data_IF_537383640083
#
_entry.id   IF_537383640083
#
_cell.length_a   1.000
_cell.length_b   1.000
_cell.length_c   1.000
_cell.angle_alpha   90.00
_cell.angle_beta   90.00
_cell.angle_gamma   90.00
#
_symmetry.space_group_name_H-M   'P 1'
#
loop_
_entity.id
_entity.type
_entity.pdbx_description
1 polymer ?
#
# COMPACT_ATOMS: atom_id res chain seq x y z
N UNK A 1 0.83 8.50 -18.69
CA UNK A 1 0.89 9.06 -17.50
C UNK A 1 2.17 8.42 -16.75
N UNK A 2 3.01 9.09 -16.23
CA UNK A 2 4.18 9.34 -15.71
C UNK A 2 4.20 8.19 -14.37
N UNK A 3 4.89 7.87 -13.61
CA UNK A 3 4.90 7.02 -12.64
C UNK A 3 5.03 8.60 -11.37
N UNK A 4 5.27 9.66 -11.29
CA UNK A 4 5.03 10.71 -10.46
C UNK A 4 3.88 11.07 -10.52
N UNK A 5 2.89 11.10 -12.07
CA UNK A 5 1.70 11.72 -11.65
C UNK A 5 0.53 10.51 -11.27
N UNK A 6 0.88 9.24 -10.71
CA UNK A 6 0.09 8.15 -10.06
C UNK A 6 -0.82 8.21 -9.05
N UNK A 7 -1.68 8.74 -8.92
CA UNK A 7 -2.18 8.55 -7.51
C UNK A 7 -2.06 7.43 -6.29
N UNK A 8 -1.52 7.55 -5.27
CA UNK A 8 -1.24 6.30 -4.11
C UNK A 8 -2.27 6.54 -3.01
N UNK A 9 -3.28 5.75 -2.90
CA UNK A 9 -3.71 5.25 -1.57
C UNK A 9 -3.49 4.78 -0.91
N UNK A 10 -3.17 5.24 0.78
CA UNK A 10 -2.77 4.55 1.47
C UNK A 10 -3.95 4.57 2.69
N UNK A 11 -4.12 3.11 2.96
CA UNK A 11 -5.26 3.01 4.13
C UNK A 11 -4.40 2.65 5.27
N UNK A 12 -4.87 3.42 6.36
CA UNK A 12 -4.17 3.74 7.67
C UNK A 12 -5.56 3.53 9.16
N UNK A 13 -5.26 3.05 10.10
CA UNK A 13 -5.40 3.02 11.01
C UNK A 13 -5.25 2.89 12.49
N UNK A 14 -4.34 4.11 12.66
CA UNK A 14 -3.58 4.05 13.82
C UNK A 14 -2.49 3.29 14.07
N UNK A 15 -1.50 4.17 12.56
CA UNK A 15 -0.69 3.25 12.69
C UNK A 15 0.48 4.49 12.27
N UNK A 16 1.16 5.03 13.05
CA UNK A 16 2.06 6.50 13.10
C UNK A 16 3.57 6.15 12.32
N UNK A 17 4.57 5.26 12.89
CA UNK A 17 5.83 5.09 12.11
C UNK A 17 5.94 4.29 11.10
N UNK A 18 4.96 3.39 10.73
CA UNK A 18 5.43 2.79 9.59
C UNK A 18 4.37 4.01 8.35
N UNK A 19 3.33 4.68 8.41
CA UNK A 19 2.74 5.10 7.55
C UNK A 19 3.53 6.86 6.94
N UNK A 20 4.52 7.02 7.93
CA UNK A 20 5.55 7.76 8.02
C UNK A 20 6.61 7.39 7.09
N UNK A 21 7.30 6.50 7.35
CA UNK A 21 7.86 5.61 6.14
C UNK A 21 7.75 5.76 5.21
N UNK A 22 6.73 5.05 4.93
CA UNK A 22 5.56 4.88 3.57
C UNK A 22 5.80 6.31 2.92
N UNK A 23 5.36 6.95 3.62
CA UNK A 23 5.26 8.33 2.57
C UNK A 23 6.15 8.97 2.51
N UNK A 24 7.17 9.18 3.72
CA UNK A 24 8.92 9.47 3.41
C UNK A 24 9.19 8.60 2.18
N UNK A 25 9.16 7.79 1.77
CA UNK A 25 10.07 6.83 1.00
C UNK A 25 8.85 7.52 -0.43
N UNK A 26 7.41 7.13 -0.71
CA UNK A 26 6.86 7.64 -1.93
C UNK A 26 7.49 9.21 -2.01
N UNK A 27 7.27 9.91 -1.37
CA UNK A 27 7.94 11.49 -1.72
C UNK A 27 9.48 11.37 -2.25
N UNK A 28 9.72 10.62 -1.98
CA UNK A 28 11.15 10.43 -2.36
C UNK A 28 11.63 10.16 -3.56
N UNK A 29 10.28 8.74 -3.62
CA UNK A 29 10.14 8.41 -4.84
C UNK A 29 9.85 9.16 -5.66
N UNK A 30 9.36 10.01 -5.77
CA UNK A 30 8.87 11.14 -6.49
C UNK A 30 6.94 11.01 -6.88
N UNK A 31 6.44 10.49 -6.29
CA UNK A 31 5.11 10.16 -5.95
C UNK A 31 4.31 12.11 -5.66
N UNK A 32 4.15 12.22 -6.79
CA UNK A 32 3.46 13.50 -6.41
C UNK A 32 1.93 13.50 -5.90
N UNK A 33 1.07 12.43 -5.73
CA UNK A 33 -0.21 12.53 -5.09
C UNK A 33 -0.38 11.40 -4.79
N UNK A 34 -0.39 11.75 -2.95
CA UNK A 34 -0.52 10.91 -2.22
C UNK A 34 -1.93 11.11 -1.23
N UNK A 35 -3.04 10.10 -1.09
CA UNK A 35 -4.04 10.33 -0.26
C UNK A 35 -4.04 9.07 0.82
N UNK A 36 -4.23 9.66 2.31
CA UNK A 36 -4.27 8.75 3.17
C UNK A 36 -5.51 8.63 3.62
N UNK A 37 -6.47 7.28 3.67
CA UNK A 37 -7.32 7.22 3.77
C UNK A 37 -7.63 6.86 5.14
N UNK A 38 -7.62 7.77 6.17
CA UNK A 38 -7.57 7.66 7.88
C UNK A 38 -9.26 6.84 7.61
N UNK A 39 -8.77 5.44 8.76
CA UNK A 39 -10.00 4.61 8.97
C UNK A 39 -10.42 4.77 10.32
N UNK A 40 -10.68 5.62 11.02
CA UNK A 40 -11.38 6.19 11.95
C UNK A 40 -10.20 5.95 13.04
N UNK A 41 -9.12 6.83 12.80
CA UNK A 41 -7.88 6.97 14.21
C UNK A 41 -8.05 7.62 15.03
N UNK A 42 -7.68 6.98 15.96
CA UNK A 42 -8.09 8.17 17.39
C UNK A 42 -6.46 8.25 18.43
N UNK A 43 -5.70 7.26 17.69
CA UNK A 43 -4.34 7.91 18.45
C UNK A 43 -3.59 9.10 18.21
N UNK A 44 -3.80 9.77 19.16
CA UNK A 44 -3.12 11.29 19.11
C UNK A 44 -1.66 11.36 18.36
N UNK A 45 -0.88 10.90 18.33
CA UNK A 45 0.51 11.61 17.80
C UNK A 45 0.67 10.84 16.27
N UNK A 46 -0.61 10.13 15.54
CA UNK A 46 -0.63 10.36 14.30
C UNK A 46 -1.58 11.32 13.52
N UNK A 47 -2.86 11.76 15.01
CA UNK A 47 -3.32 12.78 14.07
C UNK A 47 -2.88 14.41 14.09
N UNK A 48 -2.11 14.35 14.93
CA UNK A 48 -0.84 15.43 15.25
C UNK A 48 0.19 15.68 13.79
N UNK A 49 0.57 14.59 13.58
CA UNK A 49 0.97 14.19 12.30
C UNK A 49 0.46 14.37 11.14
N UNK A 50 -0.40 14.20 11.14
CA UNK A 50 -1.75 14.15 9.86
C UNK A 50 -1.79 15.91 9.86
N UNK A 51 -2.36 16.38 10.97
CA UNK A 51 -1.79 18.22 11.05
C UNK A 51 -0.65 18.97 10.27
N UNK A 52 0.43 18.52 10.17
CA UNK A 52 1.49 18.25 9.81
C UNK A 52 1.90 18.50 8.45
N UNK A 53 1.33 17.37 8.22
CA UNK A 53 1.28 17.05 6.25
C UNK A 53 1.05 18.51 5.24
N UNK A 54 2.15 18.54 4.21
CA UNK A 54 1.84 19.65 3.36
C UNK A 54 2.05 18.68 1.67
N UNK A 55 1.94 19.78 0.66
CA UNK A 55 2.25 19.30 -0.49
C UNK A 55 1.46 18.20 -1.36
N UNK A 56 1.86 17.12 -1.63
CA UNK A 56 1.48 16.38 -1.98
C UNK A 56 0.87 15.34 -1.60
N UNK A 57 0.23 15.81 -0.16
CA UNK A 57 0.46 14.40 0.95
C UNK A 57 -1.41 14.92 1.73
N UNK A 58 -2.50 14.50 0.78
CA UNK A 58 -3.95 14.37 1.83
C UNK A 58 -4.20 13.78 2.76
N UNK A 59 -5.26 13.52 3.23
CA UNK A 59 -5.94 13.28 4.54
C UNK A 59 -7.36 13.16 4.17
N UNK A 60 -7.79 12.06 3.91
CA UNK A 60 -9.02 11.52 4.33
C UNK A 60 -9.56 10.88 4.98
N UNK A 61 -10.41 11.31 5.87
CA UNK A 61 -11.25 11.02 7.41
C UNK A 61 -12.17 10.35 7.20
N UNK A 62 -12.69 8.92 7.32
CA UNK A 62 -13.77 8.10 7.04
C UNK A 62 -14.98 8.80 7.89
N UNK A 63 -14.35 8.86 9.06
CA UNK A 63 -15.38 9.15 10.16
C UNK A 63 -16.13 7.88 11.24
N UNK A 64 -15.73 6.81 10.26
CA UNK A 64 -16.19 5.44 10.91
C UNK A 64 -14.87 4.54 10.37
N UNK A 65 -14.47 3.30 10.92
CA UNK A 65 -13.78 2.46 10.66
C UNK A 65 -14.54 1.31 9.54
N UNK A 66 -14.49 1.95 8.03
CA UNK A 66 -15.08 1.03 6.94
C UNK A 66 -14.05 -0.37 6.14
N UNK A 67 -13.47 -0.30 6.92
CA UNK A 67 -12.61 -1.37 6.42
C UNK A 67 -11.82 -1.69 5.10
N UNK A 68 -10.86 -2.01 5.23
CA UNK A 68 -10.12 -2.36 4.05
C UNK A 68 -10.94 -1.83 2.12
N UNK A 69 -12.04 -3.10 2.54
CA UNK A 69 -12.96 -3.46 0.82
C UNK A 69 -13.93 -1.71 0.49
N UNK A 70 -14.26 -1.32 1.63
CA UNK A 70 -14.74 0.05 1.39
C UNK A 70 -13.81 1.20 1.33
N UNK A 71 -12.76 1.28 1.66
CA UNK A 71 -11.55 1.85 1.72
C UNK A 71 -11.13 2.19 0.13
N UNK A 72 -10.85 0.38 -0.39
CA UNK A 72 -10.85 0.09 -2.03
C UNK A 72 -11.73 0.99 -2.48
N UNK A 73 -12.98 1.04 -2.53
CA UNK A 73 -14.55 1.18 -3.11
C UNK A 73 -14.22 2.42 -3.29
N UNK A 74 -14.27 3.43 -2.18
CA UNK A 74 -14.27 4.87 -2.08
C UNK A 74 -12.62 5.08 -3.34
N UNK A 75 -11.02 4.40 -2.77
CA UNK A 75 -10.49 5.13 -4.23
C UNK A 75 -11.10 4.95 -5.39
N UNK A 76 -11.15 3.71 -5.92
CA UNK A 76 -11.71 3.26 -6.81
C UNK A 76 -12.99 4.44 -7.59
N UNK A 77 -13.55 5.00 -6.94
CA UNK A 77 -14.62 6.05 -6.99
C UNK A 77 -13.95 7.33 -7.14
N UNK A 78 -13.04 7.72 -7.12
CA UNK A 78 -11.85 8.70 -7.09
C UNK A 78 -10.97 8.80 -8.32
N UNK A 79 -10.82 7.79 -8.93
CA UNK A 79 -10.07 7.72 -10.22
C UNK A 79 -10.96 6.52 -10.73
N UNK A 80 -9.55 7.43 -12.31
CA UNK A 80 -10.61 6.83 -13.60
C UNK A 80 -9.46 6.18 -14.31
N UNK A 81 -8.17 6.28 -14.02
CA UNK A 81 -6.99 6.21 -14.54
C UNK A 81 -5.83 4.71 -13.34
N UNK A 82 -5.06 4.38 -13.47
CA UNK A 82 -4.41 3.65 -12.93
C UNK A 82 -3.58 4.63 -11.70
N UNK A 83 -4.18 3.37 -10.62
CA UNK A 83 -3.78 3.91 -9.31
C UNK A 83 -3.04 2.87 -8.41
N UNK A 84 -2.39 3.34 -7.53
CA UNK A 84 -1.78 2.41 -5.96
C UNK A 84 -2.95 2.68 -5.21
N UNK A 85 -2.91 1.44 -4.21
CA UNK A 85 -3.54 1.30 -3.20
C UNK A 85 -2.81 0.13 -2.39
N UNK A 86 -2.41 0.36 -1.13
CA UNK A 86 -1.77 0.14 -0.44
C UNK A 86 -1.99 0.36 1.49
N UNK A 87 -1.50 -0.83 2.18
CA UNK A 87 -1.78 -0.77 3.42
C UNK A 87 -0.88 0.22 3.94
N UNK A 88 -0.77 1.15 5.22
CA UNK A 88 0.26 1.50 5.73
C UNK A 88 1.58 1.38 6.37
N UNK A 89 1.36 -0.17 6.37
CA UNK A 89 2.53 -1.41 7.17
C UNK A 89 3.14 -1.63 6.30
N UNK A 90 2.99 -1.79 4.79
CA UNK A 90 4.17 -2.26 3.35
C UNK A 90 4.88 -0.89 2.95
N UNK A 91 5.24 -1.30 3.87
CA UNK A 91 7.01 -0.20 3.81
C UNK A 91 8.02 -0.88 2.68
N UNK A 92 8.33 -0.09 1.89
CA UNK A 92 9.38 -0.51 1.32
C UNK A 92 10.72 -1.04 1.77
N UNK A 93 11.71 -1.86 1.52
CA UNK A 93 12.84 -1.99 2.40
C UNK A 93 14.13 -0.82 1.91
N UNK A 94 14.91 -0.22 2.68
CA UNK A 94 16.20 0.28 1.98
C UNK A 94 16.79 0.30 0.15
N UNK A 95 16.85 -1.29 0.11
CA UNK A 95 17.33 -1.44 -1.29
C UNK A 95 15.70 -1.61 -1.99
N UNK A 96 14.48 -1.54 -2.41
CA UNK A 96 13.55 -1.08 -2.78
C UNK A 96 14.27 -0.21 -4.33
N UNK A 97 14.26 -0.15 -5.11
CA UNK A 97 14.07 0.68 -6.47
C UNK A 97 13.41 1.84 -6.29
N UNK A 98 13.71 3.07 -6.32
CA UNK A 98 12.75 3.98 -6.63
C UNK A 98 11.55 4.38 -7.77
N UNK A 99 12.36 3.70 -8.50
CA UNK A 99 11.29 3.29 -10.03
C UNK A 99 9.82 2.18 -9.83
N UNK A 100 9.92 1.48 -8.52
CA UNK A 100 9.15 0.42 -8.11
C UNK A 100 7.34 0.44 -9.65
N UNK A 101 6.52 1.64 -8.76
CA UNK A 101 5.66 2.16 -9.27
C UNK A 101 5.99 2.58 -10.82
N UNK A 102 7.31 2.85 -11.59
CA UNK A 102 7.08 2.84 -12.77
C UNK A 102 7.06 1.43 -13.35
N UNK A 103 7.98 0.47 -12.95
CA UNK A 103 8.01 -1.25 -13.21
C UNK A 103 6.72 -1.98 -13.06
N UNK A 104 6.19 -1.51 -11.98
CA UNK A 104 4.43 -1.96 -12.19
C UNK A 104 3.79 -1.69 -13.17
N UNK A 105 3.80 0.15 -13.43
CA UNK A 105 2.91 0.40 -14.67
C UNK A 105 3.23 -0.53 -15.77
N UNK A 106 4.91 -0.48 -15.96
CA UNK A 106 5.36 -1.02 -17.53
C UNK A 106 4.87 -2.55 -17.63
N UNK A 107 5.16 -3.48 -16.21
CA UNK A 107 4.60 -4.40 -16.51
C UNK A 107 2.85 -4.78 -16.45
N UNK A 108 2.28 -3.68 -16.32
CA UNK A 108 0.91 -3.57 -16.27
C UNK A 108 0.14 -3.28 -17.87
N UNK A 109 0.79 -2.57 -18.65
CA UNK A 109 0.98 -1.99 -19.93
C UNK A 109 1.30 -3.55 -20.98
N UNK A 110 2.09 -4.69 -20.38
CA UNK A 110 2.81 -5.31 -21.43
C UNK A 110 1.62 -6.34 -21.08
N UNK A 111 0.82 -6.56 -19.97
CA UNK A 111 -0.18 -7.88 -19.84
C UNK A 111 -1.41 -7.59 -19.91
N UNK A 112 -1.90 -7.76 -20.99
CA UNK A 112 -3.65 -7.42 -21.43
C UNK A 112 -4.18 -8.31 -20.87
N UNK A 113 -5.14 -8.10 -20.12
CA UNK A 113 -6.27 -8.51 -19.55
C UNK A 113 -5.96 -8.32 -17.81
N UNK A 114 -4.73 -7.89 -17.66
CA UNK A 114 -3.97 -7.88 -15.87
C UNK A 114 -4.80 -6.40 -15.48
N UNK A 115 -5.59 -6.89 -14.49
CA UNK A 115 -5.99 -5.83 -13.95
C UNK A 115 -4.89 -5.10 -12.65
N UNK A 116 -4.63 -5.27 -12.33
CA UNK A 116 -3.47 -5.25 -11.21
C UNK A 116 -2.40 -5.89 -10.89
N UNK A 117 -0.87 -5.13 -10.47
CA UNK A 117 0.21 -5.85 -10.58
C UNK A 117 0.56 -4.94 -9.32
N UNK A 118 1.65 -5.82 -8.68
CA UNK A 118 1.84 -5.46 -6.82
C UNK A 118 3.28 -6.25 -7.22
N UNK A 119 4.15 -5.51 -6.46
CA UNK A 119 5.65 -6.28 -5.55
C UNK A 119 4.86 -7.87 -4.47
N UNK A 120 5.46 -8.58 -4.70
CA UNK A 120 5.62 -9.81 -3.17
C UNK A 120 6.09 -8.94 -1.84
N UNK A 121 5.61 -9.57 -0.95
CA UNK A 121 5.87 -8.79 0.25
C UNK A 121 7.24 -10.34 0.39
N UNK A 122 7.72 -9.64 1.40
CA UNK A 122 8.77 -10.40 2.17
C UNK A 122 8.69 -11.74 2.49
N UNK A 123 9.30 -12.74 2.21
CA UNK A 123 8.66 -13.73 3.37
C UNK A 123 9.92 -13.98 4.47
N UNK A 124 11.56 -13.63 4.30
CA UNK A 124 12.46 -14.19 5.16
C UNK A 124 12.49 -13.39 6.55
N UNK A 125 11.87 -12.59 6.85
CA UNK A 125 11.35 -11.16 7.46
C UNK A 125 9.97 -11.93 8.71
N UNK A 126 9.87 -12.96 8.23
CA UNK A 126 7.82 -12.98 8.93
C UNK A 126 8.80 -13.90 10.47
N UNK A 127 8.14 -12.95 11.67
CA UNK A 127 8.34 -13.38 12.67
C UNK A 127 8.02 -15.11 13.09
N UNK A 128 9.22 -15.68 13.87
CA UNK A 128 8.93 -17.47 13.96
C UNK A 128 7.93 -17.57 14.56
N UNK A 129 6.83 -17.36 15.58
CA UNK A 129 5.36 -16.91 15.83
C UNK A 129 4.81 -17.03 15.07
N UNK A 130 5.17 -16.59 13.64
CA UNK A 130 3.76 -16.43 12.59
C UNK A 130 4.00 -17.39 11.45
N UNK A 131 5.04 -18.39 11.37
CA UNK A 131 5.21 -18.89 10.47
C UNK A 131 4.20 -20.38 10.24
N UNK A 132 3.66 -20.69 11.80
CA UNK A 132 2.58 -21.69 12.32
C UNK A 132 1.41 -21.26 12.41
N UNK A 133 1.14 -20.48 12.62
CA UNK A 133 -0.29 -19.36 12.84
C UNK A 133 -0.68 -19.79 11.60
N UNK A 134 -2.45 -20.38 12.12
CA UNK A 134 -2.79 -20.21 10.72
C UNK A 134 -3.73 -18.74 10.67
N UNK A 135 -3.94 -18.54 9.88
CA UNK A 135 -4.32 -17.12 8.96
C UNK A 135 -5.61 -17.43 8.46
N UNK A 136 -5.46 -17.67 6.74
CA UNK A 136 -6.63 -18.02 5.66
C UNK A 136 -7.23 -19.12 5.58
N UNK A 137 -7.43 -19.19 5.74
CA UNK A 137 -8.17 -20.40 4.98
C UNK A 137 -7.83 -21.84 5.32
N UNK A 138 -7.10 -21.89 6.92
CA UNK A 138 -6.50 -22.73 7.13
C UNK A 138 -5.03 -22.70 7.00
N UNK A 139 -4.70 -21.74 6.04
CA UNK A 139 -2.53 -21.44 5.82
C UNK A 139 -2.17 -20.47 6.74
N UNK A 140 -1.08 -20.83 6.98
CA UNK A 140 0.01 -20.07 7.66
C UNK A 140 -0.28 -18.76 7.24
N UNK A 141 0.78 -17.49 7.42
CA UNK A 141 0.80 -16.72 6.48
C UNK A 141 1.99 -16.74 5.57
N UNK A 142 2.82 -17.25 6.30
CA UNK A 142 3.95 -17.77 5.26
C UNK A 142 3.68 -19.14 3.87
N UNK A 143 2.48 -19.80 3.97
CA UNK A 143 1.91 -20.78 2.89
C UNK A 143 1.58 -19.82 2.02
N UNK A 144 0.31 -18.60 2.77
CA UNK A 144 -0.30 -17.67 1.71
C UNK A 144 0.42 -16.80 0.95
N UNK A 145 1.41 -16.35 1.58
CA UNK A 145 2.09 -14.95 0.78
C UNK A 145 3.34 -15.74 -0.29
N UNK A 146 3.92 -17.02 -0.06
CA UNK A 146 4.22 -17.70 -0.84
C UNK A 146 3.90 -18.28 -2.18
N UNK A 147 2.50 -18.39 -2.00
CA UNK A 147 2.01 -18.75 -3.48
C UNK A 147 2.24 -17.62 -4.37
N UNK A 148 2.08 -16.73 -4.54
CA UNK A 148 2.17 -15.01 -4.98
C UNK A 148 3.88 -15.23 -5.41
N UNK A 149 4.81 -15.69 -4.65
CA UNK A 149 6.18 -15.88 -5.01
C UNK A 149 6.61 -17.19 -6.39
N UNK A 150 5.73 -17.82 -5.97
CA UNK A 150 5.98 -19.48 -7.18
C UNK A 150 5.18 -19.45 -8.53
N UNK A 151 4.22 -18.64 -8.77
CA UNK A 151 3.27 -18.52 -9.72
C UNK A 151 4.08 -17.74 -10.89
N UNK A 152 4.75 -18.64 -11.42
CA UNK A 152 5.60 -18.02 -12.96
C UNK A 152 4.90 -18.12 -14.15
N UNK A 153 3.59 -17.06 -14.44
CA UNK A 153 3.26 -17.11 -15.15
C UNK A 153 3.72 -17.91 -16.92
N UNK A 154 3.04 -19.14 -17.04
CA UNK A 154 3.51 -19.94 -18.54
C UNK A 154 3.30 -18.72 -19.80
#
# INVERSE_FOLDING_TARGET
>A
MTPESVHVYIVNRNRVSCTKRLVEWLLASGTERITIIDNDSTYPPLLEWYQSLNGGVAVHQTGENIGPWRAWDLASSMEVEPFVFTDSDVVPPPECPGDLIGKCLSVLADAPGCDKVGPGLRLDNIPTQNLTQEYFQGQSLHAWESQFWMRRRE
#
